data_IF_522513989730
#
_entry.id   IF_522513989730
#
_cell.length_a   1.000
_cell.length_b   1.000
_cell.length_c   1.000
_cell.angle_alpha   90.00
_cell.angle_beta   90.00
_cell.angle_gamma   90.00
#
_symmetry.space_group_name_H-M   'P 1'
#
loop_
_entity.id
_entity.type
_entity.pdbx_description
1 polymer ?
#
# COMPACT_ATOMS: atom_id res chain seq x y z
N UNK A 1 10.77 15.96 12.17
CA UNK A 1 11.75 15.50 11.10
C UNK A 1 10.60 14.02 10.04
N UNK A 2 11.07 14.48 8.60
CA UNK A 2 9.85 13.27 8.27
C UNK A 2 10.97 12.07 7.69
N UNK A 3 10.53 10.83 8.03
CA UNK A 3 11.12 9.58 7.58
C UNK A 3 10.42 9.33 6.22
N UNK A 4 11.61 8.97 5.85
CA UNK A 4 10.87 8.58 4.04
C UNK A 4 10.08 7.20 4.57
N UNK A 5 9.27 6.78 3.81
CA UNK A 5 8.24 5.84 3.86
C UNK A 5 8.62 4.57 4.03
N UNK A 6 9.85 4.39 3.27
CA UNK A 6 10.80 3.22 3.15
C UNK A 6 11.58 2.01 4.71
N UNK A 7 11.39 3.58 5.44
CA UNK A 7 11.88 3.21 6.69
C UNK A 7 11.37 2.54 7.60
N UNK A 8 9.76 2.67 7.28
CA UNK A 8 8.73 1.86 8.12
C UNK A 8 8.81 0.62 7.79
N UNK A 9 8.22 -0.09 8.84
CA UNK A 9 7.60 -1.38 8.63
C UNK A 9 6.98 -1.34 7.87
N UNK A 10 7.27 -3.18 6.82
CA UNK A 10 6.31 -3.29 5.70
C UNK A 10 4.71 -3.44 6.03
N UNK A 11 4.88 -4.53 7.32
CA UNK A 11 3.39 -4.04 8.09
C UNK A 11 2.37 -3.42 8.34
N UNK A 12 3.66 -2.27 8.97
CA UNK A 12 2.55 -1.01 9.42
C UNK A 12 2.06 -0.29 8.02
N UNK A 13 2.68 -0.58 6.51
CA UNK A 13 2.87 0.52 6.00
C UNK A 13 1.44 -0.79 4.97
N UNK A 14 1.58 -1.87 4.96
CA UNK A 14 0.35 -2.81 4.41
C UNK A 14 -0.97 -2.26 5.26
N UNK A 15 -0.96 -2.22 6.46
CA UNK A 15 -2.16 -2.14 7.09
C UNK A 15 -3.12 -0.56 7.08
N UNK A 16 -1.67 0.42 6.70
CA UNK A 16 -2.18 1.72 6.63
C UNK A 16 -2.62 1.65 5.05
N UNK A 17 -2.02 0.90 4.00
CA UNK A 17 -3.06 1.63 2.83
C UNK A 17 -3.95 0.94 2.94
N UNK A 18 -4.11 -0.68 3.29
CA UNK A 18 -5.61 -0.97 3.27
C UNK A 18 -6.49 0.02 3.89
N UNK A 19 -6.71 0.30 5.32
CA UNK A 19 -7.31 1.26 5.82
C UNK A 19 -7.54 2.62 4.64
N UNK A 20 -6.28 3.50 4.33
CA UNK A 20 -6.78 4.34 3.47
C UNK A 20 -7.86 4.02 2.19
N UNK A 21 -7.46 2.85 1.41
CA UNK A 21 -7.72 2.50 0.28
C UNK A 21 -9.52 1.71 0.86
N UNK A 22 -9.75 1.54 2.21
CA UNK A 22 -11.08 1.02 2.48
C UNK A 22 -11.93 2.69 2.46
N UNK A 23 -11.57 3.75 3.15
CA UNK A 23 -12.21 5.11 2.91
C UNK A 23 -12.32 5.85 1.72
N UNK A 24 -12.11 5.16 0.73
CA UNK A 24 -11.84 6.31 -0.47
C UNK A 24 -13.30 6.07 -0.71
N UNK A 25 -14.07 5.13 -0.92
CA UNK A 25 -15.95 5.35 -0.90
C UNK A 25 -16.37 6.25 -0.30
N UNK A 26 -16.53 6.36 1.08
CA UNK A 26 -16.10 8.02 1.95
C UNK A 26 -15.85 9.24 1.56
N UNK A 27 -14.59 8.75 1.53
CA UNK A 27 -13.49 10.02 1.14
C UNK A 27 -12.89 10.13 -0.43
N UNK A 28 -13.46 10.53 -1.15
CA UNK A 28 -12.96 10.49 -2.75
C UNK A 28 -11.82 11.01 -2.92
N UNK A 29 -11.75 12.05 -2.12
CA UNK A 29 -10.76 13.09 -2.39
C UNK A 29 -9.02 12.32 -1.89
N UNK A 30 -9.00 11.56 -1.55
CA UNK A 30 -7.84 10.55 -0.95
C UNK A 30 -7.23 9.75 -2.19
N UNK A 31 -8.33 9.65 -3.49
CA UNK A 31 -7.16 9.66 -4.41
C UNK A 31 -6.25 10.34 -5.26
N UNK A 32 -6.68 11.58 -4.28
CA UNK A 32 -5.18 12.64 -5.02
C UNK A 32 -4.32 13.10 -3.73
N UNK A 33 -4.43 12.14 -2.69
CA UNK A 33 -3.66 12.48 -1.78
C UNK A 33 -2.15 11.69 -2.27
N UNK A 34 -1.07 12.53 -2.12
CA UNK A 34 0.14 11.91 -2.67
C UNK A 34 0.71 11.01 -2.05
N UNK A 35 0.51 10.99 -0.60
CA UNK A 35 1.23 9.74 0.60
C UNK A 35 -0.03 8.81 0.05
N UNK A 36 -0.98 8.63 -0.40
CA UNK A 36 -1.74 7.32 -0.85
C UNK A 36 -1.05 6.51 -1.93
N UNK A 37 -0.50 8.14 -3.14
CA UNK A 37 -0.02 7.43 -4.29
C UNK A 37 1.35 6.43 -4.16
N UNK A 38 2.10 8.09 -2.96
CA UNK A 38 3.25 7.21 -2.89
C UNK A 38 3.26 5.96 -2.11
N UNK A 39 2.61 5.79 -1.11
CA UNK A 39 2.50 4.52 -0.43
C UNK A 39 2.07 3.17 -1.28
N UNK A 40 1.15 3.37 -2.73
CA UNK A 40 1.02 2.52 -3.51
C UNK A 40 2.29 1.75 -3.90
N UNK A 41 2.96 3.09 -4.51
CA UNK A 41 4.08 2.73 -4.89
C UNK A 41 4.78 1.93 -4.85
N UNK A 42 5.28 2.20 -3.40
CA UNK A 42 6.24 1.82 -2.35
C UNK A 42 5.83 0.23 -2.19
N UNK A 43 4.90 0.15 -1.91
CA UNK A 43 4.20 -1.35 -1.37
C UNK A 43 3.63 -2.36 -2.95
N UNK A 44 4.01 -1.87 -4.44
CA UNK A 44 3.96 -2.13 -5.59
C UNK A 44 5.26 -2.70 -5.56
N UNK A 45 6.12 -1.89 -5.14
CA UNK A 45 7.89 -2.11 -5.61
C UNK A 45 8.01 -3.18 -4.65
N UNK A 46 7.88 -3.07 -3.40
CA UNK A 46 7.89 -4.21 -2.48
C UNK A 46 7.40 -5.57 -2.86
N UNK A 47 6.29 -5.75 -3.32
CA UNK A 47 5.77 -6.75 -3.90
C UNK A 47 6.00 -7.54 -5.38
N UNK A 48 6.21 -6.88 -6.32
CA UNK A 48 7.01 -7.34 -7.01
C UNK A 48 8.81 -7.73 -6.38
N UNK A 49 9.65 -7.23 -5.90
CA UNK A 49 10.41 -7.58 -5.08
C UNK A 49 10.27 -9.26 -4.62
N UNK A 50 9.28 -9.33 -3.55
CA UNK A 50 8.80 -10.45 -3.53
C UNK A 50 7.91 -11.60 -4.46
N UNK A 51 8.02 -11.03 -5.67
CA UNK A 51 7.77 -11.99 -7.08
C UNK A 51 6.25 -12.03 -7.11
N UNK A 52 5.40 -10.70 -6.33
CA UNK A 52 3.91 -10.87 -6.61
C UNK A 52 3.98 -10.07 -7.67
N UNK A 53 2.64 -10.46 -8.75
CA UNK A 53 2.30 -10.01 -10.01
C UNK A 53 1.23 -8.58 -9.79
N UNK A 54 1.62 -7.79 -9.31
CA UNK A 54 0.82 -6.68 -8.97
C UNK A 54 -0.79 -5.85 -9.86
N UNK A 55 -0.34 -6.90 -11.22
CA UNK A 55 -1.38 -6.59 -11.98
C UNK A 55 -2.41 -7.44 -11.74
N UNK A 56 -2.32 -8.31 -11.38
CA UNK A 56 -3.17 -9.13 -10.46
C UNK A 56 -3.81 -9.50 -9.72
N UNK A 57 -5.21 -8.62 -9.49
CA UNK A 57 -5.78 -8.14 -7.93
C UNK A 57 -5.97 -9.23 -7.11
N UNK A 58 -6.25 -10.54 -7.37
CA UNK A 58 -5.98 -11.00 -6.64
C UNK A 58 -4.63 -11.61 -6.00
N UNK A 59 -4.18 -11.34 -6.39
CA UNK A 59 -2.29 -11.70 -5.90
C UNK A 59 -2.39 -10.79 -5.12
N UNK A 60 -2.14 -9.43 -5.42
CA UNK A 60 -1.92 -8.24 -4.77
C UNK A 60 -2.58 -7.99 -3.59
N UNK A 61 -3.68 -8.61 -3.46
CA UNK A 61 -5.00 -7.84 -2.36
C UNK A 61 -4.30 -8.97 -1.07
N UNK A 62 -4.25 -10.44 -1.43
CA UNK A 62 -3.42 -11.54 -1.08
C UNK A 62 -2.00 -10.89 -0.60
N UNK A 63 -1.14 -10.49 -1.16
CA UNK A 63 -0.34 -10.23 -0.03
C UNK A 63 -0.50 -9.12 0.59
N UNK A 64 -1.16 -7.94 0.44
CA UNK A 64 -1.94 -7.13 1.07
C UNK A 64 -2.05 -7.79 2.62
N UNK A 65 -2.64 -8.17 2.21
CA UNK A 65 -3.46 -9.37 3.56
C UNK A 65 -2.50 -10.40 4.63
N UNK A 66 -1.43 -10.35 4.02
CA UNK A 66 -0.18 -11.12 4.66
C UNK A 66 0.08 -10.52 5.94
N UNK A 67 0.03 -10.98 6.77
CA UNK A 67 0.81 -10.64 8.11
C UNK A 67 2.45 -10.61 7.97
N UNK A 68 3.16 -9.60 7.98
CA UNK A 68 4.51 -9.90 7.72
C UNK A 68 5.52 -9.40 7.59
#
# INVERSE_FOLDING_TARGET
MNKPLASYALDDLKRIYVLLHAQLADNPELMDSDLLQDLQQLLQQKARAAGVDVSVHALWGAWLQTGG
#
